data_IF_722628659618
#
_entry.id   IF_722628659618
#
_cell.length_a   1.000
_cell.length_b   1.000
_cell.length_c   1.000
_cell.angle_alpha   90.00
_cell.angle_beta   90.00
_cell.angle_gamma   90.00
#
_symmetry.space_group_name_H-M   'P 1'
#
loop_
_entity.id
_entity.type
_entity.pdbx_description
1 polymer ?
#
# COMPACT_ATOMS: atom_id res chain seq x y z
N UNK A 1 0.80 -0.90 -21.20
CA UNK A 1 -0.11 -1.29 -22.40
C UNK A 1 0.71 -0.21 -23.40
N UNK A 2 -0.10 1.14 -22.79
CA UNK A 2 0.19 2.35 -24.09
C UNK A 2 1.60 2.41 -24.55
N UNK A 3 2.96 1.62 -23.66
CA UNK A 3 4.04 1.88 -24.31
C UNK A 3 4.61 0.60 -25.49
N UNK A 4 3.66 -0.45 -25.17
CA UNK A 4 3.52 -1.99 -25.93
C UNK A 4 3.47 -0.93 -27.94
N UNK A 5 4.69 -1.59 -28.53
CA UNK A 5 4.50 -0.81 -30.02
C UNK A 5 3.31 -2.16 -30.70
N UNK A 6 2.74 -1.31 -31.56
CA UNK A 6 1.43 -2.38 -31.93
C UNK A 6 1.62 -3.10 -32.54
N UNK A 7 2.63 -3.32 -33.61
CA UNK A 7 2.73 -4.75 -33.93
C UNK A 7 3.17 -6.14 -33.13
N UNK A 8 3.86 -5.69 -31.92
CA UNK A 8 3.49 -7.02 -31.05
C UNK A 8 1.93 -7.09 -29.94
N UNK A 9 1.30 -6.00 -29.78
CA UNK A 9 0.17 -5.82 -29.18
C UNK A 9 -1.17 -6.87 -30.24
N UNK A 10 -1.08 -6.61 -31.86
CA UNK A 10 -1.87 -7.07 -32.34
C UNK A 10 -1.67 -8.76 -32.29
N UNK A 11 -0.34 -9.52 -31.61
CA UNK A 11 -0.09 -10.34 -31.68
C UNK A 11 0.13 -10.87 -30.62
N UNK A 12 -0.57 -10.65 -29.66
CA UNK A 12 -0.26 -10.97 -28.42
C UNK A 12 -1.83 -11.00 -27.57
N UNK A 13 -2.35 -11.79 -26.99
CA UNK A 13 -3.12 -12.13 -26.38
C UNK A 13 -3.46 -10.97 -24.42
N UNK A 14 -4.18 -10.16 -24.25
CA UNK A 14 -4.44 -9.13 -23.58
C UNK A 14 -4.84 -9.75 -22.57
N UNK A 15 -4.39 -10.40 -21.35
CA UNK A 15 -5.16 -10.79 -20.10
C UNK A 15 -4.97 -9.77 -19.08
N UNK A 16 -5.55 -8.96 -18.75
CA UNK A 16 -5.81 -7.93 -17.38
C UNK A 16 -5.99 -8.63 -15.79
N UNK A 17 -4.81 -8.54 -15.64
CA UNK A 17 -5.08 -8.95 -13.63
C UNK A 17 -5.38 -7.70 -13.07
N UNK A 18 -6.39 -7.22 -12.27
CA UNK A 18 -7.06 -6.98 -11.18
C UNK A 18 -5.84 -6.78 -10.07
N UNK A 19 -5.94 -5.82 -9.80
CA UNK A 19 -5.42 -5.77 -8.14
C UNK A 19 -5.93 -6.80 -7.11
N UNK A 20 -5.42 -6.52 -5.95
CA UNK A 20 -6.36 -7.52 -4.63
C UNK A 20 -6.80 -6.74 -3.70
N UNK A 21 -7.92 -7.16 -3.40
CA UNK A 21 -8.64 -6.07 -2.28
C UNK A 21 -8.06 -6.91 -1.08
N UNK A 22 -8.31 -5.90 0.18
CA UNK A 22 -7.63 -5.94 1.47
C UNK A 22 -8.17 -7.39 2.29
N UNK A 23 -8.96 -8.32 2.19
CA UNK A 23 -9.40 -9.36 2.44
C UNK A 23 -8.06 -10.58 1.19
N UNK A 24 -8.93 -10.62 0.16
CA UNK A 24 -7.68 -11.15 -0.60
C UNK A 24 -6.33 -11.10 -0.28
N UNK A 25 -5.60 -10.03 0.01
CA UNK A 25 -4.21 -10.08 0.50
C UNK A 25 -4.08 -10.80 2.07
N UNK A 26 -5.21 -10.63 2.72
CA UNK A 26 -4.77 -11.23 3.74
C UNK A 26 -4.74 -12.69 4.08
N UNK A 27 -5.65 -13.27 3.15
CA UNK A 27 -6.26 -14.52 2.11
C UNK A 27 -4.30 -14.98 2.02
N UNK A 28 -3.62 -14.51 0.65
CA UNK A 28 -2.63 -14.45 0.24
C UNK A 28 -1.54 -14.63 1.07
N UNK A 29 -1.49 -13.78 2.02
CA UNK A 29 -0.27 -13.15 3.41
C UNK A 29 -0.54 -14.68 3.81
N UNK A 30 -1.62 -15.24 4.49
CA UNK A 30 -1.53 -16.71 5.37
C UNK A 30 -1.46 -17.81 4.67
N UNK A 31 -1.75 -17.87 3.73
CA UNK A 31 -1.74 -19.23 2.48
C UNK A 31 -0.47 -19.35 1.94
N UNK A 32 0.20 -18.31 1.70
CA UNK A 32 1.80 -18.17 0.80
C UNK A 32 2.75 -17.52 1.34
N UNK A 33 2.76 -16.06 1.41
CA UNK A 33 3.35 -15.48 2.16
C UNK A 33 4.16 -15.63 2.80
N UNK A 34 3.57 -16.30 4.55
CA UNK A 34 4.40 -15.89 5.42
C UNK A 34 4.89 -17.55 5.89
N UNK A 35 3.98 -18.27 5.21
CA UNK A 35 4.37 -19.91 4.72
C UNK A 35 6.30 -19.70 4.10
N UNK A 36 6.09 -18.94 2.81
CA UNK A 36 7.36 -19.00 2.20
C UNK A 36 8.51 -18.08 3.14
N UNK A 37 7.67 -16.59 3.24
CA UNK A 37 8.74 -16.48 4.25
C UNK A 37 9.88 -16.98 5.38
N UNK A 38 9.18 -17.87 6.28
CA UNK A 38 9.18 -19.01 7.24
C UNK A 38 10.06 -19.95 6.72
N UNK A 39 9.77 -20.84 5.57
CA UNK A 39 10.25 -21.69 4.71
C UNK A 39 12.00 -21.11 4.29
N UNK A 40 12.38 -19.67 3.86
CA UNK A 40 13.03 -19.16 3.20
C UNK A 40 14.03 -18.61 4.71
N UNK A 41 13.64 -18.02 5.80
CA UNK A 41 14.40 -17.67 6.92
C UNK A 41 14.72 -19.14 7.93
N UNK A 42 14.53 -20.55 7.57
CA UNK A 42 14.68 -21.46 8.18
C UNK A 42 13.43 -21.80 9.35
N UNK A 43 12.81 -20.52 9.40
CA UNK A 43 11.99 -20.70 11.11
C UNK A 43 10.62 -21.79 10.85
N UNK A 44 10.79 -22.67 11.81
CA UNK A 44 9.53 -23.47 12.04
C UNK A 44 8.32 -23.14 12.64
N UNK A 45 6.90 -23.63 12.24
CA UNK A 45 5.69 -22.92 12.86
C UNK A 45 5.50 -22.78 14.50
N UNK A 46 6.47 -23.59 15.13
CA UNK A 46 6.77 -23.65 16.67
C UNK A 46 7.62 -22.35 17.35
N UNK A 47 7.69 -21.59 16.28
CA UNK A 47 8.74 -20.25 16.88
C UNK A 47 8.17 -18.88 16.84
N UNK A 48 7.62 -18.76 15.95
CA UNK A 48 6.37 -18.03 15.52
C UNK A 48 4.98 -18.04 14.97
N UNK A 49 4.27 -17.18 15.51
CA UNK A 49 2.45 -16.81 15.09
C UNK A 49 2.37 -15.56 14.70
N UNK A 50 1.57 -15.26 13.60
CA UNK A 50 1.40 -13.89 13.32
C UNK A 50 -0.35 -13.63 13.02
N UNK A 51 -0.67 -13.10 14.42
CA UNK A 51 -2.19 -12.59 14.23
C UNK A 51 -2.62 -12.11 13.15
N UNK A 52 -4.27 -12.33 12.89
CA UNK A 52 -4.78 -12.04 11.56
C UNK A 52 -4.57 -10.41 11.46
N UNK A 53 -4.55 -9.81 12.83
CA UNK A 53 -4.80 -7.97 13.11
C UNK A 53 -3.38 -7.47 12.77
N UNK A 54 -2.31 -8.01 13.51
CA UNK A 54 -1.03 -7.90 13.05
C UNK A 54 -1.19 -7.63 11.36
N UNK A 55 -1.64 -8.89 10.44
CA UNK A 55 -1.34 -8.56 9.12
C UNK A 55 -2.26 -7.76 8.75
N UNK A 56 -3.58 -7.46 8.59
CA UNK A 56 -4.07 -6.05 8.55
C UNK A 56 -3.61 -4.97 9.37
N UNK A 57 -2.95 -4.59 9.67
CA UNK A 57 -2.56 -3.67 10.31
C UNK A 57 -1.21 -3.72 9.02
N UNK A 58 -0.41 -4.18 8.75
CA UNK A 58 0.39 -4.48 8.17
C UNK A 58 -0.14 -4.11 6.39
N UNK A 59 -1.43 -4.63 6.12
CA UNK A 59 -1.83 -3.96 4.80
C UNK A 59 -2.12 -2.89 4.94
N UNK A 60 -2.99 -2.04 6.02
CA UNK A 60 -3.57 -0.59 5.58
C UNK A 60 -2.28 -0.05 5.83
N UNK A 61 -1.42 -0.10 7.31
CA UNK A 61 -0.48 1.35 7.57
C UNK A 61 1.12 1.15 6.81
N UNK A 62 1.14 0.00 5.91
CA UNK A 62 2.36 -0.33 5.44
C UNK A 62 2.63 -0.34 4.22
N UNK A 63 1.51 -0.95 3.49
CA UNK A 63 1.26 -1.05 2.08
C UNK A 63 0.07 -0.36 1.40
N UNK A 64 0.38 0.51 0.46
CA UNK A 64 -0.49 1.13 -0.58
C UNK A 64 -0.01 1.32 -1.81
N UNK A 65 -0.55 -0.21 -2.38
CA UNK A 65 0.10 -1.04 -3.35
C UNK A 65 -1.59 -1.63 -3.81
N UNK A 66 -1.80 -1.92 -5.30
CA UNK A 66 -2.70 -2.78 -5.45
C UNK A 66 -1.83 -4.38 -5.80
N UNK A 67 -1.11 -4.45 -5.37
CA UNK A 67 -0.49 -5.70 -5.23
C UNK A 67 -0.06 -6.62 -4.02
N UNK A 68 0.94 -7.24 -3.53
CA UNK A 68 1.27 -7.83 -2.73
C UNK A 68 3.33 -7.72 -2.31
N UNK A 69 3.27 -7.00 -2.84
CA UNK A 69 4.78 -6.77 -3.09
C UNK A 69 5.69 -6.49 -1.80
N UNK A 70 5.10 -5.16 -1.26
CA UNK A 70 5.16 -4.24 -0.38
C UNK A 70 4.82 -5.34 0.95
N UNK A 71 3.62 -6.16 1.17
CA UNK A 71 3.27 -6.87 2.20
C UNK A 71 4.09 -8.11 2.35
N UNK A 72 4.69 -9.10 1.18
CA UNK A 72 5.63 -9.62 1.13
C UNK A 72 7.04 -9.42 1.90
N UNK A 73 7.64 -8.07 1.18
CA UNK A 73 8.90 -7.47 2.00
C UNK A 73 8.97 -7.53 3.49
N UNK A 74 7.55 -6.88 4.24
CA UNK A 74 7.26 -6.54 5.23
C UNK A 74 7.33 -7.62 6.23
N UNK A 75 6.81 -8.43 5.73
CA UNK A 75 6.23 -10.06 6.59
C UNK A 75 7.89 -10.59 6.18
N UNK A 76 8.54 -10.61 5.15
CA UNK A 76 9.92 -11.09 5.64
C UNK A 76 10.97 -9.87 6.80
N UNK A 77 10.60 -9.24 6.72
CA UNK A 77 11.21 -8.55 7.75
C UNK A 77 10.92 -9.02 9.20
N UNK A 78 9.68 -8.94 9.23
CA UNK A 78 9.16 -9.31 10.28
C UNK A 78 9.48 -10.99 10.85
N UNK A 79 10.07 -11.85 9.73
CA UNK A 79 10.45 -13.15 9.45
C UNK A 79 11.90 -13.24 10.49
N UNK A 80 12.41 -12.19 9.57
CA UNK A 80 14.31 -11.98 9.81
C UNK A 80 14.54 -11.86 11.29
N UNK A 81 13.52 -10.50 11.88
CA UNK A 81 13.71 -10.18 13.23
C UNK A 81 13.49 -11.47 14.21
N UNK A 82 12.75 -11.79 13.88
CA UNK A 82 12.15 -12.55 14.80
C UNK A 82 13.33 -14.53 14.65
N UNK A 83 13.77 -14.91 13.53
CA UNK A 83 14.54 -15.58 13.46
C UNK A 83 15.96 -14.90 14.37
N UNK A 84 16.57 -13.65 13.94
CA UNK A 84 17.37 -13.07 14.93
C UNK A 84 17.00 -12.88 16.41
N UNK A 85 15.95 -13.16 16.83
CA UNK A 85 15.29 -13.17 18.18
C UNK A 85 15.85 -14.73 18.94
N UNK A 86 15.49 -15.53 17.73
CA UNK A 86 15.23 -16.96 18.19
C UNK A 86 16.59 -17.51 18.64
N UNK A 87 17.39 -17.15 17.12
CA UNK A 87 19.08 -16.91 17.77
C UNK A 87 19.67 -16.67 18.63
N UNK A 88 19.64 -15.27 19.06
CA UNK A 88 20.01 -14.96 20.26
C UNK A 88 19.66 -15.57 21.70
N UNK A 89 18.61 -16.63 21.65
CA UNK A 89 18.17 -17.01 22.69
C UNK A 89 16.73 -16.20 23.72
N UNK A 90 16.52 -15.27 23.02
CA UNK A 90 15.77 -14.55 23.62
C UNK A 90 14.61 -15.02 24.42
N UNK A 91 13.62 -15.33 23.08
CA UNK A 91 12.58 -15.84 23.36
C UNK A 91 12.33 -17.48 22.23
N UNK A 92 11.84 -19.02 22.55
CA UNK A 92 11.52 -19.82 22.00
C UNK A 92 10.39 -19.95 20.82
N UNK A 93 9.44 -18.97 21.28
CA UNK A 93 8.51 -18.66 21.07
C UNK A 93 8.34 -17.28 20.42
N UNK A 94 7.62 -16.52 19.78
CA UNK A 94 7.44 -14.87 19.22
C UNK A 94 5.52 -14.81 18.31
N UNK A 95 4.90 -14.51 19.42
CA UNK A 95 3.56 -14.01 19.01
C UNK A 95 3.97 -12.83 18.51
N UNK A 96 3.42 -12.31 17.30
CA UNK A 96 3.21 -10.99 16.52
C UNK A 96 2.00 -10.85 16.68
N UNK A 97 1.56 -9.78 17.00
CA UNK A 97 -0.03 -9.20 17.52
C UNK A 97 0.04 -7.62 17.03
N UNK A 98 -0.76 -6.82 17.14
CA UNK A 98 -0.89 -5.62 16.86
C UNK A 98 0.01 -4.82 17.59
N UNK A 99 0.11 -5.05 18.68
CA UNK A 99 0.89 -4.00 19.92
C UNK A 99 2.42 -3.96 19.34
N UNK A 100 2.74 -5.00 19.32
CA UNK A 100 4.66 -5.22 18.77
C UNK A 100 4.86 -5.08 17.63
N UNK A 101 4.10 -5.32 17.01
CA UNK A 101 4.37 -5.11 15.23
C UNK A 101 5.40 -4.07 15.39
N UNK A 102 5.31 -3.13 15.76
CA UNK A 102 6.02 -2.06 15.36
C UNK A 102 7.28 -1.73 15.55
N UNK A 103 7.60 -2.97 16.52
CA UNK A 103 9.18 -3.02 17.22
C UNK A 103 9.77 -4.01 15.39
N UNK A 104 9.01 -4.75 14.95
CA UNK A 104 9.80 -5.56 13.62
C UNK A 104 9.96 -4.26 12.50
N UNK A 105 8.43 -3.98 11.94
CA UNK A 105 8.56 -2.91 10.91
C UNK A 105 9.13 -1.53 10.77
N UNK A 106 8.78 -1.09 12.23
CA UNK A 106 9.01 0.17 12.57
C UNK A 106 7.19 1.16 12.61
N UNK A 107 7.42 2.41 12.94
CA UNK A 107 6.54 3.30 12.99
C UNK A 107 5.31 2.71 11.84
N UNK A 108 4.24 2.75 11.78
CA UNK A 108 3.56 3.05 10.77
C UNK A 108 3.61 4.31 9.43
N UNK A 109 3.42 3.59 8.44
CA UNK A 109 4.14 4.69 7.31
C UNK A 109 2.82 5.48 6.54
N UNK A 110 1.80 4.86 6.96
CA UNK A 110 0.70 5.27 6.20
C UNK A 110 -0.31 5.98 7.64
N UNK A 111 -0.82 6.91 7.96
CA UNK A 111 -1.78 7.25 9.40
C UNK A 111 -3.11 6.93 8.77
N UNK A 112 -3.07 7.90 7.30
CA UNK A 112 -4.59 8.29 7.14
C UNK A 112 -5.23 8.12 5.66
N UNK A 113 -6.36 7.73 5.44
CA UNK A 113 -6.63 7.30 4.20
C UNK A 113 -6.97 8.26 3.04
N UNK A 114 -7.59 9.33 3.62
CA UNK A 114 -8.01 11.04 3.26
C UNK A 114 -6.88 12.38 3.58
N UNK A 115 -6.10 12.89 3.04
CA UNK A 115 -5.89 13.99 2.98
C UNK A 115 -6.73 15.14 3.97
N UNK A 116 -8.14 15.09 3.28
CA UNK A 116 -8.88 16.06 3.76
C UNK A 116 -10.17 15.03 4.77
N UNK A 117 -10.22 15.74 5.99
CA UNK A 117 -11.17 14.55 6.37
C UNK A 117 -13.11 15.41 6.14
N UNK A 118 -12.88 16.80 6.02
CA UNK A 118 -13.71 17.38 4.86
C UNK A 118 -13.13 17.81 3.95
N UNK A 119 -13.80 17.91 2.83
CA UNK A 119 -12.99 18.70 1.28
C UNK A 119 -13.18 20.22 2.10
N UNK A 120 -12.63 20.78 1.63
CA UNK A 120 -12.70 22.31 1.56
C UNK A 120 -13.31 23.25 0.19
N UNK A 121 -13.86 23.63 0.49
CA UNK A 121 -14.19 24.39 -0.80
C UNK A 121 -13.02 24.93 -1.87
N UNK A 122 -14.00 24.18 -3.23
CA UNK A 122 -12.50 24.35 -4.20
C UNK A 122 -11.44 23.12 -4.52
N UNK A 123 -11.83 21.90 -3.36
CA UNK A 123 -10.93 20.74 -3.37
C UNK A 123 -12.02 19.86 -3.43
N UNK A 124 -12.22 18.70 -4.82
CA UNK A 124 -12.82 17.64 -4.87
C UNK A 124 -11.73 16.40 -5.03
N UNK A 125 -12.37 14.84 -4.51
CA UNK A 125 -11.76 13.63 -4.23
C UNK A 125 -12.22 13.29 -5.70
N UNK A 126 -11.08 12.77 -6.73
CA UNK A 126 -11.44 12.20 -8.04
C UNK A 126 -10.73 10.64 -7.97
N UNK A 127 -11.16 10.04 -8.73
CA UNK A 127 -10.38 8.14 -8.74
C UNK A 127 -9.76 8.73 -10.27
N UNK A 128 -8.37 8.39 -10.17
CA UNK A 128 -7.30 8.08 -11.50
C UNK A 128 -7.06 6.72 -11.38
N UNK A 129 -6.66 6.31 -12.78
CA UNK A 129 -5.91 5.27 -13.58
C UNK A 129 -5.23 5.46 -13.54
N UNK A 130 -3.53 5.08 -12.58
CA UNK A 130 -2.31 5.29 -12.67
C UNK A 130 -1.59 3.91 -13.42
N UNK A 131 -0.49 3.67 -14.11
CA UNK A 131 0.41 2.69 -14.21
C UNK A 131 0.37 1.86 -12.96
N UNK A 132 0.00 2.04 -11.71
CA UNK A 132 0.44 1.05 -10.53
C UNK A 132 -0.89 0.72 -10.10
N UNK A 133 -2.03 0.96 -10.49
CA UNK A 133 -3.48 0.80 -10.77
C UNK A 133 -4.26 1.88 -10.42
N UNK A 134 -5.61 1.71 -9.65
CA UNK A 134 -6.09 2.78 -8.95
C UNK A 134 -5.92 3.52 -8.27
N UNK A 135 -6.01 4.77 -7.91
CA UNK A 135 -5.42 5.86 -6.61
C UNK A 135 -6.60 7.04 -6.73
N UNK A 136 -6.57 7.13 -5.58
CA UNK A 136 -7.46 8.99 -5.08
C UNK A 136 -6.60 9.56 -5.14
N UNK A 137 -6.89 10.87 -6.47
CA UNK A 137 -6.70 12.06 -6.09
C UNK A 137 -7.69 13.32 -5.66
N UNK A 138 -6.80 14.18 -5.25
CA UNK A 138 -7.63 15.43 -4.98
C UNK A 138 -7.60 16.51 -6.23
N UNK A 139 -8.50 17.18 -6.85
CA UNK A 139 -8.26 18.32 -7.31
C UNK A 139 -8.51 19.51 -6.94
N UNK A 140 -8.15 20.28 -6.65
CA UNK A 140 -7.50 21.77 -5.98
C UNK A 140 -7.47 22.91 -7.04
N UNK A 141 -8.59 23.64 -6.31
CA UNK A 141 -8.58 25.17 -7.34
C UNK A 141 -8.81 26.37 -6.32
N UNK A 142 -7.73 27.28 -6.56
CA UNK A 142 -7.75 28.61 -5.83
C UNK A 142 -8.08 29.83 -6.51
N UNK A 143 -8.40 30.78 -6.16
CA UNK A 143 -8.57 32.34 -6.61
C UNK A 143 -7.00 32.70 -6.08
N UNK A 144 -6.33 33.26 -7.71
CA UNK A 144 -5.33 34.18 -7.86
C UNK A 144 -5.28 35.23 -7.48
N UNK A 145 -6.38 35.86 -7.84
CA UNK A 145 -6.62 37.05 -8.29
C UNK A 145 -7.85 37.08 -7.59
N UNK A 146 -8.34 38.74 -6.40
CA UNK A 146 -9.45 38.92 -5.75
C UNK A 146 -10.57 39.94 -6.99
N UNK A 147 -11.55 39.43 -6.75
CA UNK A 147 -12.82 40.08 -7.63
C UNK A 147 -12.63 41.54 -7.44
N UNK A 148 -12.06 42.43 -8.64
CA UNK A 148 -12.01 44.01 -8.39
C UNK A 148 -13.42 44.37 -9.67
N UNK A 149 -13.90 45.50 -9.21
CA UNK A 149 -14.83 46.02 -9.85
C UNK A 149 -15.24 46.41 -11.38
N UNK A 150 -13.48 46.23 -11.50
CA UNK A 150 -13.21 46.40 -12.96
C UNK A 150 -13.56 45.15 -14.12
N UNK A 151 -14.52 45.15 -15.14
CA UNK A 151 -14.65 43.86 -16.09
C UNK A 151 -13.26 43.71 -16.83
N UNK A 152 -13.06 42.50 -15.89
CA UNK A 152 -11.34 41.80 -16.51
C UNK A 152 -11.41 40.53 -16.94
N UNK A 153 -11.37 40.19 -18.10
CA UNK A 153 -11.39 39.08 -18.62
C UNK A 153 -10.87 37.45 -17.43
N UNK A 154 -11.62 36.44 -17.60
CA UNK A 154 -11.20 35.38 -16.40
C UNK A 154 -9.82 34.69 -17.16
N UNK A 155 -9.05 34.24 -16.38
CA UNK A 155 -7.83 33.38 -16.55
C UNK A 155 -7.90 32.30 -15.65
N UNK A 156 -7.69 31.02 -16.48
CA UNK A 156 -7.69 29.29 -15.48
C UNK A 156 -6.06 29.79 -15.78
N UNK A 157 -5.52 28.78 -14.91
CA UNK A 157 -4.30 28.40 -15.02
C UNK A 157 -4.18 26.96 -14.04
N UNK A 158 -3.44 26.03 -14.74
CA UNK A 158 -3.75 24.27 -14.86
C UNK A 158 -2.10 24.37 -13.94
N UNK A 159 -2.02 23.22 -13.51
CA UNK A 159 -0.76 22.61 -12.64
C UNK A 159 -1.08 21.37 -12.29
N UNK A 160 0.24 20.61 -12.78
CA UNK A 160 -0.05 19.25 -12.95
C UNK A 160 0.40 18.85 -14.63
N UNK A 161 0.64 17.66 -14.24
CA UNK A 161 0.79 16.64 -15.48
C UNK A 161 -0.14 15.71 -15.88
#
# INVERSE_FOLDING_TARGET
>A
VETIPEPLRDRMEMIDMSGYVADEKLAIAKQYLLPQAMKDSGLKPDHISVSDDALNVLIRNYCRESGVRNLQKHIEKVVRKVAFRVVKEENAFVPVDKTNLSEFVGKPVFTQDRMYPVTPPGVVMGLAWTAMGGSTLYIETTTRRLPTDKEVEGSLELTGH
#
